data_IF_433597028378
#
_entry.id   IF_433597028378
#
_cell.length_a   1.000
_cell.length_b   1.000
_cell.length_c   1.000
_cell.angle_alpha   90.00
_cell.angle_beta   90.00
_cell.angle_gamma   90.00
#
_symmetry.space_group_name_H-M   'P 1'
#
loop_
_entity.id
_entity.type
_entity.pdbx_description
1 polymer ?
#
# COMPACT_ATOMS: atom_id res chain seq x y z
N UNK A 1 -13.54 -19.39 8.72
CA UNK A 1 -13.41 -18.32 7.63
C UNK A 1 -14.61 -17.37 8.23
N UNK A 2 -14.44 -16.01 8.12
CA UNK A 2 -15.38 -14.97 8.27
C UNK A 2 -15.95 -14.41 6.92
N UNK A 3 -17.42 -13.98 6.65
CA UNK A 3 -17.63 -13.99 5.70
C UNK A 3 -17.82 -12.50 5.37
N UNK A 4 -17.67 -11.59 4.39
CA UNK A 4 -18.38 -10.24 4.49
C UNK A 4 -19.10 -10.47 3.08
N UNK A 5 -20.69 -9.63 3.25
CA UNK A 5 -21.16 -9.19 2.43
C UNK A 5 -21.38 -7.77 2.21
N UNK A 6 -21.31 -7.29 1.14
CA UNK A 6 -21.26 -6.20 0.21
C UNK A 6 -22.50 -5.97 -0.81
N UNK A 7 -23.37 -5.11 -0.41
CA UNK A 7 -24.83 -4.58 -1.28
C UNK A 7 -23.74 -3.76 -2.57
N UNK A 8 -24.37 -4.34 -3.76
CA UNK A 8 -24.10 -3.53 -4.94
C UNK A 8 -25.35 -3.04 -5.60
N UNK A 9 -25.65 -1.73 -6.10
CA UNK A 9 -26.35 -1.85 -7.01
C UNK A 9 -26.00 -2.26 -8.70
N UNK A 10 -26.69 -2.15 -9.49
CA UNK A 10 -26.89 -2.63 -10.72
C UNK A 10 -25.25 -2.22 -11.54
N UNK A 11 -25.28 -0.83 -11.44
CA UNK A 11 -23.93 -0.18 -11.79
C UNK A 11 -22.88 -0.97 -11.69
N UNK A 12 -22.94 -0.56 -9.97
CA UNK A 12 -21.45 -1.27 -9.39
C UNK A 12 -21.17 -2.66 -9.20
N UNK A 13 -22.19 -4.08 -9.50
CA UNK A 13 -22.03 -5.19 -9.52
C UNK A 13 -21.15 -5.14 -11.18
N UNK A 14 -22.04 -4.70 -12.25
CA UNK A 14 -21.48 -4.54 -13.80
C UNK A 14 -19.79 -4.16 -14.10
N UNK A 15 -19.48 -3.06 -13.56
CA UNK A 15 -18.46 -2.31 -13.71
C UNK A 15 -17.34 -2.90 -12.59
N UNK A 16 -17.56 -3.65 -11.42
CA UNK A 16 -16.81 -4.27 -10.71
C UNK A 16 -16.71 -5.54 -11.41
N UNK A 17 -17.62 -6.62 -11.48
CA UNK A 17 -17.50 -7.34 -12.20
C UNK A 17 -16.99 -7.07 -13.59
N UNK A 18 -16.80 -6.43 -14.43
CA UNK A 18 -16.10 -6.21 -15.70
C UNK A 18 -14.30 -5.92 -15.43
N UNK A 19 -14.43 -5.10 -14.43
CA UNK A 19 -13.04 -4.81 -14.01
C UNK A 19 -11.96 -5.64 -13.51
N UNK A 20 -12.88 -6.91 -12.80
CA UNK A 20 -12.63 -8.30 -11.92
C UNK A 20 -12.14 -9.20 -13.55
N UNK A 21 -12.75 -9.30 -14.20
CA UNK A 21 -12.72 -10.16 -15.49
C UNK A 21 -11.20 -9.34 -16.45
N UNK A 22 -11.15 -8.31 -16.67
CA UNK A 22 -10.51 -7.63 -16.80
C UNK A 22 -9.10 -7.70 -16.67
N UNK A 23 -8.73 -7.84 -15.62
CA UNK A 23 -7.39 -8.24 -14.78
C UNK A 23 -7.40 -9.64 -14.13
N UNK A 24 -8.27 -10.86 -14.50
CA UNK A 24 -8.21 -11.87 -14.96
C UNK A 24 -8.29 -12.61 -13.36
N UNK A 25 -9.13 -11.80 -12.24
CA UNK A 25 -9.25 -11.68 -10.95
C UNK A 25 -10.91 -11.84 -10.38
N UNK A 26 -10.31 -12.57 -9.38
CA UNK A 26 -12.08 -12.05 -8.56
C UNK A 26 -12.42 -11.56 -8.40
N UNK A 27 -13.96 -10.70 -8.01
CA UNK A 27 -13.86 -9.70 -7.33
C UNK A 27 -13.61 -9.72 -5.76
N UNK A 28 -13.44 -10.60 -4.83
CA UNK A 28 -13.47 -10.60 -3.85
C UNK A 28 -11.67 -10.92 -3.70
N UNK A 29 -10.79 -11.11 -4.97
CA UNK A 29 -9.32 -10.51 -4.67
C UNK A 29 -9.41 -9.26 -4.96
N UNK A 30 -9.92 -8.63 -5.80
CA UNK A 30 -9.85 -7.47 -6.19
C UNK A 30 -9.85 -6.32 -4.88
N UNK A 31 -11.44 -6.94 -4.01
CA UNK A 31 -11.75 -5.99 -2.50
C UNK A 31 -10.68 -6.09 -1.81
N UNK A 32 -10.15 -7.42 -1.52
CA UNK A 32 -9.41 -7.68 -0.23
C UNK A 32 -8.05 -7.00 -0.73
N UNK A 33 -7.30 -6.77 -1.80
CA UNK A 33 -6.21 -6.15 -2.36
C UNK A 33 -6.61 -4.42 -2.39
N UNK A 34 -7.82 -3.81 -2.75
CA UNK A 34 -7.85 -2.81 -2.61
C UNK A 34 -7.97 -2.05 -1.07
N UNK A 35 -8.53 -3.03 -0.23
CA UNK A 35 -8.41 -2.88 1.51
C UNK A 35 -6.86 -2.79 1.50
N UNK A 36 -6.10 -3.92 1.55
CA UNK A 36 -4.26 -3.57 1.84
C UNK A 36 -3.97 -2.93 1.72
N UNK A 37 -4.49 -2.03 -0.03
CA UNK A 37 -3.48 -0.95 -0.41
C UNK A 37 -4.13 0.18 0.77
N UNK A 38 -5.35 0.58 0.54
CA UNK A 38 -5.47 1.36 1.72
C UNK A 38 -5.00 1.54 2.93
N UNK A 39 -5.10 0.47 3.78
CA UNK A 39 -4.12 0.36 4.40
C UNK A 39 -2.82 0.56 4.59
N UNK A 40 -2.33 0.05 3.88
CA UNK A 40 -0.78 0.63 3.55
C UNK A 40 -0.34 1.94 3.32
N UNK A 41 -1.38 3.11 2.39
CA UNK A 41 -1.29 4.04 1.62
C UNK A 41 -2.00 4.60 3.38
N UNK A 42 -2.06 4.56 4.13
CA UNK A 42 -2.44 5.05 5.77
C UNK A 42 -1.00 5.54 6.20
N UNK A 43 -0.41 4.06 6.62
CA UNK A 43 0.70 3.60 7.06
C UNK A 43 1.84 4.28 6.17
N UNK A 44 1.90 4.29 5.21
CA UNK A 44 3.01 4.75 4.56
C UNK A 44 3.09 6.92 4.57
N UNK A 45 1.80 7.05 5.10
CA UNK A 45 1.43 8.28 5.26
C UNK A 45 1.89 8.97 7.00
N UNK A 46 1.68 7.75 7.35
CA UNK A 46 2.12 8.46 8.74
C UNK A 46 3.55 8.20 9.17
N UNK A 47 4.05 7.03 8.19
CA UNK A 47 5.39 7.18 8.31
C UNK A 47 6.47 7.76 7.57
N UNK A 48 5.91 8.59 6.63
CA UNK A 48 6.21 9.46 6.25
C UNK A 48 6.66 11.08 6.93
N UNK A 49 5.12 11.08 7.78
CA UNK A 49 5.63 12.43 8.60
C UNK A 49 6.52 12.27 9.81
N UNK A 50 6.57 11.03 9.95
CA UNK A 50 7.64 10.41 11.24
C UNK A 50 8.86 10.81 10.62
N UNK A 51 9.19 10.06 9.57
CA UNK A 51 10.71 10.23 8.96
C UNK A 51 11.31 11.32 8.79
N UNK A 52 10.01 12.33 8.45
CA UNK A 52 10.52 13.74 7.91
C UNK A 52 11.21 14.03 9.50
N UNK A 53 10.17 14.09 10.54
CA UNK A 53 10.91 14.94 11.86
C UNK A 53 11.87 14.03 12.16
N UNK A 54 12.09 12.42 11.50
CA UNK A 54 13.10 12.17 12.49
C UNK A 54 14.75 12.87 11.67
N UNK A 55 14.07 12.81 10.49
CA UNK A 55 15.82 13.72 9.65
C UNK A 55 15.54 14.73 9.94
N UNK A 56 14.83 15.52 9.90
CA UNK A 56 15.16 17.02 10.59
C UNK A 56 16.01 17.24 11.94
N UNK A 57 16.06 15.88 12.90
CA UNK A 57 16.23 15.84 13.94
C UNK A 57 17.82 15.48 13.58
N UNK A 58 17.70 14.75 12.35
CA UNK A 58 19.34 13.88 12.13
C UNK A 58 19.53 14.17 10.75
N UNK A 59 19.97 15.08 10.67
CA UNK A 59 20.22 15.56 8.87
C UNK A 59 21.72 15.24 8.37
N UNK A 60 22.24 14.24 9.22
CA UNK A 60 23.38 13.75 8.90
C UNK A 60 23.16 12.53 7.17
N UNK A 61 23.56 12.73 6.50
CA UNK A 61 23.76 12.17 5.16
C UNK A 61 25.09 11.15 4.74
N UNK A 62 24.73 9.87 4.00
CA UNK A 62 25.97 9.21 3.80
C UNK A 62 25.89 9.09 2.12
N UNK A 63 26.88 9.15 1.71
CA UNK A 63 27.40 8.51 -0.07
C UNK A 63 27.42 7.50 -0.07
N UNK A 64 26.85 6.59 -0.85
CA UNK A 64 26.78 5.33 -0.75
C UNK A 64 28.05 4.27 -0.42
N UNK A 65 29.56 4.70 -0.91
CA UNK A 65 30.23 4.64 -0.38
C UNK A 65 30.88 4.73 1.17
N UNK A 66 30.39 5.93 1.64
CA UNK A 66 30.35 5.85 3.27
C UNK A 66 29.90 4.85 3.56
N UNK A 67 28.27 4.51 2.97
CA UNK A 67 27.34 3.51 4.01
C UNK A 67 28.49 2.36 4.12
N UNK A 68 29.33 1.95 2.93
CA UNK A 68 30.09 0.37 3.13
C UNK A 68 31.08 0.82 3.51
N UNK A 69 31.62 1.75 3.61
CA UNK A 69 33.00 2.10 4.76
C UNK A 69 32.16 1.67 6.27
N UNK A 70 31.29 1.96 6.46
CA UNK A 70 30.62 1.66 7.92
C UNK A 70 29.66 0.24 7.88
N UNK A 71 29.96 -0.38 6.70
CA UNK A 71 28.94 -1.43 6.68
C UNK A 71 30.09 -2.79 6.88
N UNK A 72 31.28 -2.41 6.47
CA UNK A 72 32.09 -3.05 6.37
C UNK A 72 32.23 -3.96 4.73
N UNK A 73 31.97 -3.20 4.02
CA UNK A 73 31.34 -3.61 2.85
C UNK A 73 32.74 -3.75 1.42
#
# INVERSE_FOLDING_TARGET
MSIISVRLNATEERLFTEYAEFHGKSLSTLLKESLAEKMEEELDAKLLVEAKEYNKKNPETYTHQQVKEKLGL
#
